data_IF_391597888482
#
_entry.id   IF_391597888482
#
_cell.length_a   1.000
_cell.length_b   1.000
_cell.length_c   1.000
_cell.angle_alpha   90.00
_cell.angle_beta   90.00
_cell.angle_gamma   90.00
#
_symmetry.space_group_name_H-M   'P 1'
#
loop_
_entity.id
_entity.type
_entity.pdbx_description
1 polymer ?
#
# COMPACT_ATOMS: atom_id res chain seq x y z
N UNK A 1 -6.39 18.45 6.44
CA UNK A 1 -5.59 18.52 7.08
C UNK A 1 -5.50 19.17 8.60
N UNK A 2 -6.28 18.40 8.88
CA UNK A 2 -6.43 19.01 11.18
C UNK A 2 -5.14 19.21 11.78
N UNK A 3 -4.97 20.44 11.87
CA UNK A 3 -3.84 21.21 12.58
C UNK A 3 -3.56 21.17 14.10
N UNK A 4 -3.53 19.28 14.88
CA UNK A 4 -4.04 18.88 16.02
C UNK A 4 -2.98 18.85 16.95
N UNK A 5 -2.05 18.28 15.99
CA UNK A 5 -0.43 18.24 17.30
C UNK A 5 0.67 18.99 16.18
N UNK A 6 1.41 19.22 17.12
CA UNK A 6 2.62 19.35 16.46
C UNK A 6 3.67 18.05 16.00
N UNK A 7 4.00 17.26 15.00
CA UNK A 7 4.72 15.92 15.06
C UNK A 7 5.59 16.05 14.08
N UNK A 8 6.64 15.42 13.21
CA UNK A 8 7.54 15.20 12.23
C UNK A 8 7.17 13.60 11.68
N UNK A 9 6.92 13.56 10.53
CA UNK A 9 6.55 12.63 10.02
C UNK A 9 7.44 12.34 9.37
N UNK A 10 8.25 10.99 9.19
CA UNK A 10 9.03 10.29 8.24
C UNK A 10 8.59 9.06 7.55
N UNK A 11 7.98 9.36 6.13
CA UNK A 11 7.36 8.33 5.34
C UNK A 11 8.07 7.66 4.40
N UNK A 12 8.89 6.16 5.29
CA UNK A 12 9.74 5.57 4.15
C UNK A 12 9.18 4.65 3.48
N UNK A 13 9.39 4.35 1.92
CA UNK A 13 9.67 3.53 1.28
C UNK A 13 10.16 2.23 1.01
N UNK A 14 9.41 1.41 1.83
CA UNK A 14 9.86 -0.17 1.83
C UNK A 14 10.69 -0.90 0.89
N UNK A 15 12.16 -1.55 1.16
CA UNK A 15 12.35 -2.14 0.12
C UNK A 15 11.20 -2.74 -0.98
N UNK A 16 11.50 -2.99 -2.30
CA UNK A 16 11.55 -3.19 -3.25
C UNK A 16 9.72 -2.28 -3.33
N UNK A 17 9.58 -1.01 -3.00
CA UNK A 17 8.83 -0.40 -3.21
C UNK A 17 9.40 0.94 -3.74
N UNK A 18 8.35 1.91 -3.77
CA UNK A 18 8.51 3.25 -4.02
C UNK A 18 9.87 3.51 -4.91
N UNK A 19 10.71 4.46 -4.45
CA UNK A 19 12.22 4.95 -5.26
C UNK A 19 13.34 4.04 -4.25
N UNK A 20 12.83 3.05 -3.23
CA UNK A 20 13.93 2.43 -2.47
C UNK A 20 14.55 1.84 -3.88
N UNK A 21 16.17 1.62 -3.42
CA UNK A 21 17.34 0.57 -4.64
C UNK A 21 17.81 -0.05 -3.38
N UNK A 22 17.60 -1.83 -3.49
CA UNK A 22 18.47 -2.42 -2.99
C UNK A 22 19.17 -3.66 -3.19
N UNK A 23 20.65 -4.34 -3.17
CA UNK A 23 20.98 -4.98 -3.55
C UNK A 23 20.54 -6.65 -4.23
N UNK A 24 19.32 -6.74 -3.01
CA UNK A 24 18.52 -8.06 -2.96
C UNK A 24 17.23 -7.39 -2.66
N UNK A 25 16.57 -7.25 -3.82
CA UNK A 25 15.10 -6.70 -3.83
C UNK A 25 14.38 -7.87 -3.25
N UNK A 26 14.22 -8.93 -3.97
CA UNK A 26 13.04 -10.39 -3.78
C UNK A 26 13.42 -10.90 -2.35
N UNK A 27 14.46 -10.06 -1.44
CA UNK A 27 13.77 -10.66 0.06
C UNK A 27 13.16 -9.47 1.01
N UNK A 28 12.11 -10.47 1.02
CA UNK A 28 10.81 -9.62 1.77
C UNK A 28 10.44 -10.01 2.69
N UNK A 29 11.48 -10.53 3.56
CA UNK A 29 11.04 -11.33 4.80
C UNK A 29 11.00 -10.25 6.07
N UNK A 30 10.53 -10.83 6.97
CA UNK A 30 10.09 -10.06 8.29
C UNK A 30 11.26 -9.53 9.19
N UNK A 31 12.12 -10.34 8.74
CA UNK A 31 13.45 -10.16 9.41
C UNK A 31 14.24 -8.67 8.77
N UNK A 32 14.03 -8.81 7.30
CA UNK A 32 15.12 -8.14 6.54
C UNK A 32 14.70 -6.93 6.36
N UNK A 33 12.96 -6.77 6.44
CA UNK A 33 12.13 -5.37 6.49
C UNK A 33 11.93 -4.47 7.59
N UNK A 34 11.82 -5.15 8.91
CA UNK A 34 12.16 -4.89 10.08
C UNK A 34 13.14 -4.06 10.32
N UNK A 35 14.60 -4.80 10.18
CA UNK A 35 16.05 -4.55 9.92
C UNK A 35 16.01 -2.86 9.05
N UNK A 36 15.56 -2.94 8.28
CA UNK A 36 15.56 -1.96 7.01
C UNK A 36 14.69 -0.94 7.68
N UNK A 37 13.95 -1.14 8.47
CA UNK A 37 13.26 0.39 9.04
C UNK A 37 14.19 0.97 10.22
N UNK A 38 15.21 -0.07 11.23
CA UNK A 38 15.94 0.04 11.79
C UNK A 38 17.13 0.93 11.37
N UNK A 39 17.28 0.89 10.45
CA UNK A 39 18.89 0.94 9.48
C UNK A 39 18.00 2.93 9.06
N UNK A 40 17.02 3.17 8.79
CA UNK A 40 16.42 4.01 8.07
C UNK A 40 16.83 5.15 9.47
N UNK A 41 15.98 5.21 10.40
CA UNK A 41 16.20 5.79 11.32
C UNK A 41 17.37 5.70 11.95
N UNK A 42 18.14 4.73 12.19
CA UNK A 42 19.39 4.96 12.28
C UNK A 42 20.34 5.69 11.46
N UNK A 43 20.17 5.77 10.20
CA UNK A 43 20.61 6.32 9.48
C UNK A 43 19.86 8.19 9.41
N UNK A 44 18.93 8.41 9.76
CA UNK A 44 18.10 9.60 9.66
C UNK A 44 18.68 10.54 11.11
N UNK A 45 18.76 9.77 11.88
CA UNK A 45 18.96 10.42 13.30
C UNK A 45 19.81 10.49 14.47
N UNK A 46 20.70 9.26 13.47
CA UNK A 46 21.87 8.55 14.64
C UNK A 46 21.93 7.54 15.58
N UNK A 47 22.30 7.47 16.19
CA UNK A 47 22.50 5.97 17.76
C UNK A 47 20.83 7.05 18.52
N UNK A 48 20.99 7.82 18.42
CA UNK A 48 19.95 8.84 19.91
C UNK A 48 18.37 8.99 18.94
N UNK A 49 17.86 8.00 18.22
CA UNK A 49 16.50 9.02 18.01
C UNK A 49 15.74 9.71 18.74
N UNK A 50 14.83 9.96 17.98
CA UNK A 50 13.62 10.81 18.82
C UNK A 50 12.83 9.52 18.88
N UNK A 51 11.73 10.43 20.28
CA UNK A 51 10.69 9.54 20.14
C UNK A 51 9.88 9.13 19.07
N UNK A 52 9.48 8.15 18.79
CA UNK A 52 9.11 7.30 17.80
C UNK A 52 7.46 7.19 17.77
N UNK A 53 6.72 7.04 16.84
CA UNK A 53 5.71 6.26 17.07
C UNK A 53 5.35 5.41 15.43
N UNK A 54 5.55 4.35 15.44
CA UNK A 54 5.27 3.49 14.37
C UNK A 54 3.92 3.40 14.02
N UNK A 55 3.82 3.42 12.59
CA UNK A 55 2.53 3.30 11.98
C UNK A 55 2.34 2.42 10.89
N UNK A 56 1.76 1.47 10.38
CA UNK A 56 1.76 0.70 9.49
C UNK A 56 0.41 0.28 8.64
N UNK A 57 0.56 0.30 7.31
CA UNK A 57 -1.00 -0.44 7.16
C UNK A 57 -0.80 -1.82 6.49
N UNK A 58 -1.12 -3.06 6.92
CA UNK A 58 -1.50 -3.94 5.90
C UNK A 58 0.30 -5.03 6.07
N UNK A 59 0.97 -5.26 5.11
CA UNK A 59 2.12 -5.87 5.51
C UNK A 59 3.41 -4.64 6.48
N UNK A 60 3.02 -3.21 5.82
CA UNK A 60 3.66 -2.03 6.60
C UNK A 60 3.29 -2.41 8.16
N UNK A 61 2.23 -2.73 8.47
CA UNK A 61 1.73 -3.08 9.86
C UNK A 61 2.67 -4.12 10.70
N UNK A 62 2.44 -5.37 9.75
CA UNK A 62 3.28 -6.43 10.14
C UNK A 62 4.51 -6.42 10.54
N UNK A 63 5.07 -5.51 9.93
CA UNK A 63 6.84 -5.36 9.70
C UNK A 63 6.28 -3.49 10.93
N UNK A 64 5.55 -3.11 11.10
CA UNK A 64 5.88 -1.60 12.39
C UNK A 64 6.15 -2.85 13.64
N UNK A 65 5.31 -3.86 13.45
CA UNK A 65 5.06 -5.10 14.89
C UNK A 65 6.69 -5.55 14.94
N UNK A 66 7.01 -5.94 14.17
CA UNK A 66 8.37 -6.92 14.49
C UNK A 66 9.53 -5.16 14.83
N UNK A 67 9.55 -4.68 13.92
CA UNK A 67 10.67 -3.41 13.93
C UNK A 67 10.30 -3.28 15.52
N UNK A 68 9.18 -2.90 16.09
CA UNK A 68 8.62 -2.62 17.37
C UNK A 68 9.44 -2.98 18.64
N UNK A 69 9.13 -4.81 18.59
CA UNK A 69 10.05 -5.99 19.42
C UNK A 69 11.23 -6.57 18.82
N UNK A 70 11.98 -5.18 18.07
CA UNK A 70 13.06 -5.61 17.45
C UNK A 70 13.94 -4.56 17.54
N UNK A 71 14.76 -4.72 16.52
CA UNK A 71 16.14 -3.66 17.11
C UNK A 71 15.55 -2.50 17.43
N UNK A 72 14.53 -2.00 17.25
CA UNK A 72 13.96 -0.43 17.69
C UNK A 72 13.26 -0.03 18.53
N UNK A 73 12.85 -0.97 19.78
CA UNK A 73 12.24 -1.19 20.98
C UNK A 73 13.03 0.13 21.66
N UNK A 74 13.98 0.71 21.96
CA UNK A 74 14.14 1.55 23.01
C UNK A 74 13.96 3.21 22.38
N UNK A 75 13.23 3.27 21.03
CA UNK A 75 13.22 4.63 20.86
C UNK A 75 11.39 4.39 20.23
N UNK A 76 10.90 3.48 20.48
CA UNK A 76 9.55 3.34 19.99
C UNK A 76 9.08 3.41 21.13
N UNK A 77 7.99 4.84 21.21
CA UNK A 77 7.17 5.27 22.62
C UNK A 77 5.68 4.86 21.84
N UNK A 78 5.01 4.61 20.62
CA UNK A 78 3.66 4.17 20.29
C UNK A 78 3.64 3.06 19.23
N UNK A 79 2.98 2.27 18.72
CA UNK A 79 2.52 1.30 17.83
C UNK A 79 1.24 1.40 17.24
N UNK A 80 1.03 1.95 16.10
CA UNK A 80 -0.21 2.28 15.28
C UNK A 80 0.01 1.32 13.76
N UNK A 81 -1.61 -0.04 14.06
CA UNK A 81 -0.96 -0.82 12.81
C UNK A 81 -3.03 -0.57 12.23
N UNK A 82 -3.15 -0.32 11.01
CA UNK A 82 -3.77 -0.10 10.26
C UNK A 82 -4.64 -1.32 9.48
N UNK A 83 -5.53 -1.61 9.77
CA UNK A 83 -6.07 -3.14 8.71
C UNK A 83 -5.31 -4.50 8.40
N UNK A 84 -4.92 -4.77 9.88
CA UNK A 84 -4.28 -5.82 9.92
C UNK A 84 -4.80 -6.84 11.14
N UNK A 85 -5.33 -7.95 10.87
CA UNK A 85 -5.73 -9.05 11.82
C UNK A 85 -5.54 -10.19 11.43
N UNK A 86 -4.72 -11.06 12.02
CA UNK A 86 -4.01 -11.90 11.87
C UNK A 86 -5.34 -13.20 10.81
N UNK A 87 -6.55 -13.54 12.10
CA UNK A 87 -7.17 -14.53 11.43
C UNK A 87 -7.68 -13.91 9.67
N UNK A 88 -8.19 -12.56 9.82
CA UNK A 88 -8.79 -12.46 8.90
C UNK A 88 -7.68 -12.13 7.61
N UNK A 89 -6.81 -11.37 7.74
CA UNK A 89 -5.64 -11.76 6.94
C UNK A 89 -5.40 -13.36 6.35
N UNK A 90 -5.07 -14.07 7.21
CA UNK A 90 -4.86 -15.58 6.47
C UNK A 90 -5.57 -16.04 5.72
N UNK A 91 -7.26 -15.44 6.17
CA UNK A 91 -8.21 -16.25 5.16
C UNK A 91 -8.54 -15.21 3.92
N UNK A 92 -7.68 -14.44 4.05
CA UNK A 92 -8.06 -13.52 2.63
C UNK A 92 -6.48 -13.49 1.47
N UNK A 93 -5.65 -14.20 1.76
CA UNK A 93 -4.29 -13.96 1.51
C UNK A 93 -4.30 -14.70 0.24
N UNK A 94 -5.55 -16.11 0.44
CA UNK A 94 -5.85 -16.40 -1.63
C UNK A 94 -6.05 -15.75 -2.25
N UNK A 95 -7.11 -15.03 -1.78
CA UNK A 95 -8.09 -14.44 -2.66
C UNK A 95 -6.97 -12.92 -3.07
N UNK A 96 -6.25 -12.63 -2.26
CA UNK A 96 -5.12 -11.50 -2.91
C UNK A 96 -4.57 -12.32 -3.95
N UNK A 97 -3.95 -12.83 -3.90
CA UNK A 97 -3.33 -13.94 -5.34
C UNK A 97 -4.68 -13.49 -6.61
N UNK A 98 -5.78 -14.10 -6.66
CA UNK A 98 -6.88 -14.07 -7.46
C UNK A 98 -6.61 -11.88 -8.06
N UNK A 99 -6.97 -11.43 -7.10
CA UNK A 99 -7.18 -10.06 -7.06
C UNK A 99 -5.82 -9.38 -8.10
N UNK A 100 -4.32 -9.96 -7.72
CA UNK A 100 -3.24 -9.54 -8.21
C UNK A 100 -3.15 -9.63 -9.59
N UNK A 101 -3.64 -10.86 -10.13
CA UNK A 101 -3.63 -11.37 -11.33
C UNK A 101 -4.83 -10.90 -12.30
N UNK A 102 -5.71 -10.33 -11.68
CA UNK A 102 -7.07 -9.86 -12.02
C UNK A 102 -6.46 -8.47 -12.91
N UNK A 103 -5.61 -7.49 -12.07
CA UNK A 103 -4.97 -6.03 -12.41
C UNK A 103 -4.67 -5.91 -13.91
N UNK A 104 -4.70 -5.13 -14.28
CA UNK A 104 -3.85 -5.01 -15.61
C UNK A 104 -2.31 -4.85 -15.66
N UNK A 105 -2.08 -5.61 -16.52
CA UNK A 105 -0.44 -6.28 -16.76
C UNK A 105 0.79 -4.59 -16.83
N UNK A 106 -0.21 -3.78 -17.23
CA UNK A 106 0.87 -1.99 -18.42
C UNK A 106 -0.30 -1.06 -18.35
N UNK A 107 -0.19 0.08 -17.83
CA UNK A 107 -0.99 1.02 -18.38
C UNK A 107 -0.40 2.18 -19.04
N UNK A 108 -1.39 2.51 -20.20
CA UNK A 108 -0.12 3.63 -21.53
C UNK A 108 0.08 4.71 -20.45
N UNK A 109 -0.66 5.34 -19.82
CA UNK A 109 0.03 6.96 -18.91
C UNK A 109 0.13 6.50 -17.63
N UNK A 110 0.72 7.52 -17.01
CA UNK A 110 0.22 7.74 -15.49
C UNK A 110 -1.49 8.10 -15.73
N UNK A 111 -1.61 8.70 -15.68
CA UNK A 111 -2.95 9.17 -15.70
C UNK A 111 -4.11 8.04 -16.10
N UNK A 112 -4.34 7.45 -16.96
CA UNK A 112 -4.81 5.97 -16.93
C UNK A 112 -4.64 4.95 -15.50
N UNK A 113 -3.31 4.98 -15.34
CA UNK A 113 -3.42 4.22 -13.78
C UNK A 113 -3.88 4.94 -12.74
N UNK A 114 -3.70 6.04 -12.85
CA UNK A 114 -4.49 6.98 -11.89
C UNK A 114 -6.03 7.05 -12.24
N UNK A 115 -6.82 6.77 -13.00
CA UNK A 115 -8.28 6.69 -13.35
C UNK A 115 -8.69 5.04 -12.99
N UNK A 116 -7.91 4.10 -13.56
CA UNK A 116 -8.02 2.94 -13.03
C UNK A 116 -8.20 2.79 -11.77
N UNK A 117 -6.98 3.50 -10.74
CA UNK A 117 -7.28 3.04 -9.18
C UNK A 117 -8.37 3.42 -8.58
N UNK A 118 -9.12 4.51 -9.43
CA UNK A 118 -10.25 5.09 -8.61
C UNK A 118 -11.18 4.51 -9.11
N UNK A 119 -11.53 4.35 -10.38
CA UNK A 119 -12.49 3.45 -10.82
C UNK A 119 -12.62 1.96 -10.74
N UNK A 120 -11.49 1.07 -10.41
CA UNK A 120 -11.89 -0.45 -9.81
C UNK A 120 -12.21 0.07 -8.15
N UNK A 121 -11.98 0.91 -7.37
CA UNK A 121 -12.56 0.98 -6.18
C UNK A 121 -11.24 0.75 -5.30
N UNK A 122 -9.67 0.78 -5.88
CA UNK A 122 -8.49 0.13 -4.96
C UNK A 122 -8.34 1.85 -4.07
N UNK A 123 -8.49 2.63 -4.69
CA UNK A 123 -8.31 3.88 -3.99
C UNK A 123 -9.37 4.73 -4.03
N UNK A 124 -10.30 5.20 -3.34
CA UNK A 124 -11.41 6.13 -3.62
C UNK A 124 -11.30 7.57 -3.55
N UNK A 125 -10.18 8.37 -2.92
CA UNK A 125 -9.68 9.14 -2.67
C UNK A 125 -9.26 9.42 -4.65
N UNK A 126 -9.87 10.42 -4.86
CA UNK A 126 -8.82 10.99 -6.41
C UNK A 126 -7.75 11.66 -6.09
N UNK A 127 -7.71 12.50 -4.56
CA UNK A 127 -6.62 13.16 -4.65
C UNK A 127 -5.44 12.74 -4.13
N UNK A 128 -5.69 11.60 -3.36
CA UNK A 128 -4.26 10.58 -3.04
C UNK A 128 -4.38 9.75 -3.98
N UNK A 129 -5.29 9.10 -4.68
CA UNK A 129 -5.03 8.61 -5.82
C UNK A 129 -3.40 9.12 -7.11
N UNK A 130 -3.15 10.44 -7.12
CA UNK A 130 -2.72 11.62 -8.20
C UNK A 130 -1.57 11.28 -7.65
N UNK A 131 -1.39 11.43 -5.88
CA UNK A 131 -0.17 11.37 -5.42
C UNK A 131 0.44 9.87 -5.40
N UNK A 132 -0.22 8.81 -4.61
CA UNK A 132 0.35 7.88 -4.57
C UNK A 132 0.61 7.17 -5.82
N UNK A 133 -0.35 6.80 -6.70
CA UNK A 133 0.02 6.03 -7.93
C UNK A 133 1.34 5.44 -8.49
N UNK A 134 2.01 6.94 -8.48
CA UNK A 134 3.54 7.36 -9.33
C UNK A 134 4.89 5.97 -8.10
N UNK A 135 4.31 6.14 -7.11
CA UNK A 135 4.76 5.55 -6.19
C UNK A 135 4.55 4.15 -6.30
N UNK A 136 3.53 3.42 -6.78
CA UNK A 136 2.61 2.30 -7.21
C UNK A 136 3.35 1.67 -9.13
N UNK A 137 3.38 1.97 -9.94
CA UNK A 137 3.92 1.79 -11.37
C UNK A 137 5.72 2.58 -11.36
N UNK A 138 6.07 2.12 -12.46
CA UNK A 138 7.35 2.44 -13.29
C UNK A 138 7.33 2.76 -14.48
N UNK A 139 8.06 3.43 -14.94
CA UNK A 139 8.26 3.22 -16.84
C UNK A 139 9.08 1.74 -17.19
N UNK A 140 8.22 1.61 -18.26
CA UNK A 140 9.09 0.20 -18.69
C UNK A 140 9.87 0.74 -19.76
N UNK A 141 11.59 0.43 -18.91
CA UNK A 141 12.53 0.76 -19.79
C UNK A 141 12.93 -0.27 -20.66
N UNK A 142 12.65 -0.27 -21.68
CA UNK A 142 13.12 -1.15 -22.39
C UNK A 142 14.38 -1.74 -22.94
N UNK A 143 14.68 -3.65 -22.37
CA UNK A 143 15.95 -3.84 -22.20
C UNK A 143 16.00 -3.63 -23.64
N UNK A 144 17.36 -2.67 -23.75
CA UNK A 144 18.21 -2.62 -24.91
C UNK A 144 19.20 -3.41 -24.51
N UNK A 145 19.04 -4.56 -25.46
CA UNK A 145 19.76 -5.20 -25.06
C UNK A 145 19.25 -7.21 -25.23
N UNK A 146 19.01 -7.94 -25.65
CA UNK A 146 19.85 -9.16 -26.77
C UNK A 146 18.92 -10.00 -27.56
N UNK A 147 19.23 -9.65 -28.77
CA UNK A 147 18.40 -10.38 -30.03
C UNK A 147 18.66 -11.80 -29.80
N UNK A 148 18.05 -13.04 -29.44
CA UNK A 148 18.35 -14.19 -30.03
C UNK A 148 16.56 -14.74 -30.80
N UNK A 149 16.21 -14.86 -31.63
CA UNK A 149 15.84 -16.09 -32.41
C UNK A 149 14.48 -16.71 -32.40
N UNK A 150 13.65 -16.57 -32.85
CA UNK A 150 12.62 -17.07 -33.26
C UNK A 150 12.65 -18.45 -33.35
N UNK A 151 11.37 -19.39 -32.75
CA UNK A 151 10.98 -20.76 -33.66
C UNK A 151 9.36 -20.87 -33.70
N UNK A 152 9.06 -20.64 -34.23
CA UNK A 152 7.49 -21.79 -34.37
C UNK A 152 7.48 -22.81 -35.11
N UNK A 153 6.31 -23.67 -35.49
CA UNK A 153 4.96 -23.68 -35.21
C UNK A 153 4.34 -25.11 -34.52
N UNK A 154 2.85 -24.78 -34.24
CA UNK A 154 1.53 -25.61 -34.81
C UNK A 154 1.28 -27.01 -33.81
N UNK A 155 0.18 -27.40 -33.29
CA UNK A 155 -1.14 -26.79 -33.58
C UNK A 155 -2.26 -27.19 -32.59
N UNK A 156 -3.52 -27.05 -32.88
CA UNK A 156 -4.87 -27.71 -33.26
C UNK A 156 -5.49 -28.49 -31.62
N UNK A 157 -6.88 -27.91 -31.39
CA UNK A 157 -8.17 -29.18 -30.76
C UNK A 157 -8.65 -28.58 -29.59
N UNK A 158 -9.68 -27.38 -29.59
CA UNK A 158 -11.26 -27.57 -29.82
C UNK A 158 -12.05 -28.06 -28.27
N UNK A 159 -12.48 -27.08 -27.53
CA UNK A 159 -13.91 -27.47 -27.01
C UNK A 159 -14.19 -27.95 -25.66
N UNK A 160 -15.64 -27.63 -24.53
CA UNK A 160 -15.98 -27.04 -24.61
C UNK A 160 -16.43 -27.12 -23.29
N UNK A 161 -17.56 -26.13 -21.91
CA UNK A 161 -17.73 -26.35 -20.99
C UNK A 161 -17.88 -24.64 -20.00
N UNK A 162 -19.39 -24.12 -20.11
CA UNK A 162 -19.58 -23.09 -19.41
C UNK A 162 -20.03 -23.71 -17.82
N UNK A 163 -20.14 -22.32 -17.16
CA UNK A 163 -21.11 -21.94 -16.35
C UNK A 163 -20.85 -20.55 -15.70
N UNK A 164 -21.91 -19.63 -16.00
CA UNK A 164 -22.10 -18.28 -15.75
C UNK A 164 -22.39 -17.71 -14.33
N UNK A 165 -21.81 -15.70 -13.92
CA UNK A 165 -21.74 -14.92 -14.32
C UNK A 165 -21.96 -13.92 -13.44
N UNK A 166 -21.31 -12.83 -13.43
CA UNK A 166 -21.56 -11.40 -13.19
C UNK A 166 -20.89 -10.84 -13.97
N UNK A 167 -21.95 -10.05 -14.77
CA UNK A 167 -21.61 -9.08 -15.76
C UNK A 167 -21.31 -7.36 -15.53
N UNK A 168 -20.32 -7.44 -16.23
CA UNK A 168 -19.95 -5.76 -15.93
C UNK A 168 -19.40 -5.46 -17.70
N UNK A 169 -20.85 -4.63 -18.43
CA UNK A 169 -20.20 -4.22 -19.63
C UNK A 169 -19.26 -3.02 -19.92
N UNK A 170 -18.53 -3.10 -20.65
CA UNK A 170 -17.82 -1.67 -21.01
C UNK A 170 -18.09 -1.63 -22.55
N UNK A 171 -18.97 -0.67 -22.90
CA UNK A 171 -19.52 -0.63 -24.35
C UNK A 171 -17.94 -0.14 -24.90
N UNK A 172 -17.44 -0.79 -25.97
CA UNK A 172 -16.67 -0.19 -26.81
C UNK A 172 -17.18 0.38 -28.27
N UNK A 173 -17.14 1.44 -28.22
CA UNK A 173 -17.62 1.96 -29.48
C UNK A 173 -16.47 2.21 -30.64
N UNK A 174 -17.67 1.58 -31.66
CA UNK A 174 -17.52 1.07 -33.16
C UNK A 174 -16.89 2.89 -33.63
N UNK A 175 -15.70 2.98 -34.00
CA UNK A 175 -15.76 3.66 -35.60
C UNK A 175 -15.27 3.28 -36.35
N UNK A 176 -16.02 3.80 -37.46
CA UNK A 176 -15.86 3.08 -38.96
C UNK A 176 -14.85 3.25 -39.74
N UNK A 177 -14.59 2.71 -40.99
CA UNK A 177 -13.52 2.54 -41.78
C UNK A 177 -13.24 3.91 -42.65
N UNK A 178 -12.53 4.56 -43.00
CA UNK A 178 -12.14 5.34 -43.94
C UNK A 178 -10.70 5.47 -44.49
N UNK A 179 -10.19 5.17 -45.72
CA UNK A 179 -8.89 4.67 -46.50
C UNK A 179 -7.27 5.65 -46.24
N UNK A 180 -6.21 5.41 -46.20
CA UNK A 180 -5.31 5.62 -47.01
C UNK A 180 -4.81 6.86 -47.25
N UNK A 181 -4.00 7.52 -46.22
CA UNK A 181 -2.66 7.75 -46.70
C UNK A 181 -1.84 8.00 -45.73
N UNK A 182 -0.37 7.55 -46.34
CA UNK A 182 0.66 6.91 -45.77
C UNK A 182 1.56 8.21 -45.14
N UNK A 183 1.72 8.65 -43.68
CA UNK A 183 2.61 9.23 -43.32
C UNK A 183 3.85 8.75 -42.51
N UNK A 184 4.67 8.36 -42.89
CA UNK A 184 5.78 8.20 -41.62
C UNK A 184 5.62 8.49 -40.70
N UNK A 185 5.20 7.71 -39.69
CA UNK A 185 5.18 8.21 -37.82
C UNK A 185 6.24 7.30 -37.39
N UNK A 186 7.09 8.01 -36.87
CA UNK A 186 8.28 7.43 -36.16
C UNK A 186 7.70 5.91 -34.94
N UNK A 187 8.57 4.89 -34.82
CA UNK A 187 7.68 4.57 -33.95
C UNK A 187 7.77 5.41 -32.34
N UNK A 188 6.50 5.26 -32.14
CA UNK A 188 6.47 5.69 -31.05
C UNK A 188 6.47 4.79 -30.09
N UNK A 189 7.34 5.07 -29.10
CA UNK A 189 7.85 3.85 -28.35
C UNK A 189 7.22 4.19 -27.05
N UNK A 190 5.71 3.42 -27.07
CA UNK A 190 4.84 3.57 -26.06
C UNK A 190 5.19 3.82 -24.97
N UNK A 191 5.62 4.41 -24.05
CA UNK A 191 6.30 4.85 -23.12
C UNK A 191 5.59 3.51 -21.83
N UNK A 192 5.10 2.53 -21.96
CA UNK A 192 4.38 2.14 -21.30
C UNK A 192 4.92 1.91 -19.33
N UNK A 193 3.76 1.72 -18.65
CA UNK A 193 4.34 1.55 -16.70
C UNK A 193 3.98 0.40 -17.04
N UNK A 194 4.34 -0.03 -15.76
CA UNK A 194 4.05 -1.64 -15.18
C UNK A 194 4.13 -1.35 -13.66
N UNK A 195 3.63 -2.69 -13.08
CA UNK A 195 3.28 -2.18 -11.61
C UNK A 195 5.09 -2.47 -11.25
N UNK A 196 5.10 -1.37 -9.86
CA UNK A 196 6.49 -1.48 -9.35
C UNK A 196 6.88 -2.89 -8.78
N UNK A 197 6.29 -3.37 -8.57
CA UNK A 197 6.69 -4.79 -7.74
C UNK A 197 5.43 -6.11 -7.69
N UNK A 198 6.17 -6.71 -8.35
CA UNK A 198 5.00 -8.00 -8.69
C UNK A 198 4.76 -8.76 -7.56
N UNK A 199 3.89 -8.27 -6.45
CA UNK A 199 3.39 -8.37 -5.01
C UNK A 199 3.11 -10.18 -5.30
N UNK A 200 2.89 -10.60 -6.39
CA UNK A 200 2.82 -12.04 -6.29
C UNK A 200 3.80 -12.94 -5.55
N UNK A 201 5.18 -12.54 -6.31
CA UNK A 201 6.33 -13.60 -5.67
C UNK A 201 6.53 -12.97 -4.54
N UNK A 202 5.81 -12.19 -3.52
CA UNK A 202 6.13 -12.51 -2.24
C UNK A 202 4.85 -12.93 -1.58
N UNK A 203 4.75 -14.20 -2.16
CA UNK A 203 3.69 -14.97 -1.44
C UNK A 203 4.28 -15.88 -0.30
N UNK A 204 5.40 -16.18 -0.62
CA UNK A 204 6.55 -17.42 0.13
C UNK A 204 6.55 -16.65 1.44
N UNK A 205 6.88 -14.99 1.78
CA UNK A 205 6.59 -14.11 2.97
C UNK A 205 5.19 -14.07 4.01
N UNK A 206 4.18 -14.12 3.12
CA UNK A 206 2.88 -13.84 3.78
C UNK A 206 2.65 -14.33 5.01
N UNK A 207 3.19 -15.76 4.78
CA UNK A 207 2.79 -16.87 5.90
C UNK A 207 3.51 -15.77 7.20
N UNK A 208 5.05 -15.46 7.23
CA UNK A 208 5.85 -14.56 8.11
C UNK A 208 5.50 -13.34 8.09
N UNK A 209 4.69 -12.59 7.66
CA UNK A 209 4.07 -11.33 7.76
C UNK A 209 2.98 -11.20 9.12
N UNK A 210 2.15 -12.16 8.90
CA UNK A 210 1.01 -12.15 9.30
C UNK A 210 0.86 -13.50 10.48
N UNK A 211 1.37 -14.47 10.44
CA UNK A 211 1.37 -15.45 11.35
C UNK A 211 1.90 -15.33 13.07
N UNK A 212 1.20 -15.28 14.05
CA UNK A 212 1.32 -15.12 14.91
C UNK A 212 1.56 -13.33 15.81
N UNK A 213 1.05 -12.95 14.50
CA UNK A 213 1.36 -11.34 14.56
C UNK A 213 0.86 -10.67 15.95
N UNK A 214 -0.62 -11.16 15.92
CA UNK A 214 -1.85 -10.77 17.29
C UNK A 214 -0.81 -10.60 18.57
N UNK A 215 -0.28 -12.00 18.85
CA UNK A 215 0.12 -12.41 19.75
C UNK A 215 1.61 -10.96 20.08
N UNK A 216 2.34 -11.30 18.98
CA UNK A 216 3.13 -10.17 18.78
C UNK A 216 3.27 -8.99 19.49
N UNK A 217 1.97 -8.46 18.84
CA UNK A 217 1.02 -6.95 18.84
C UNK A 217 0.73 -6.87 20.23
N UNK A 218 0.01 -7.58 20.85
CA UNK A 218 -0.26 -7.92 22.11
C UNK A 218 1.25 -7.69 23.19
N UNK A 219 1.91 -8.42 22.64
CA UNK A 219 3.38 -8.61 23.54
C UNK A 219 4.51 -6.94 23.90
N UNK A 220 3.94 -6.45 22.69
CA UNK A 220 5.16 -5.00 22.67
C UNK A 220 4.78 -4.06 23.73
N UNK A 221 5.46 -3.31 24.64
CA UNK A 221 5.08 -2.80 25.83
C UNK A 221 5.62 -1.76 25.13
N UNK A 222 4.42 -1.07 24.18
CA UNK A 222 4.34 0.80 24.45
C UNK A 222 2.89 0.72 24.45
N UNK A 223 2.05 2.10 24.50
CA UNK A 223 0.90 2.33 23.96
C UNK A 223 0.70 1.97 22.34
N UNK A 224 -0.51 1.26 22.44
CA UNK A 224 -0.94 0.72 20.85
C UNK A 224 -2.53 1.14 20.35
N UNK A 225 -2.68 1.58 19.00
CA UNK A 225 -4.10 1.50 18.14
C UNK A 225 -4.06 0.44 17.11
N UNK A 226 -4.85 0.16 17.35
CA UNK A 226 -5.36 -0.42 15.99
C UNK A 226 -6.27 -0.05 15.26
N UNK A 227 -6.50 0.16 14.39
CA UNK A 227 -7.53 1.00 13.44
C UNK A 227 -8.04 -0.17 12.23
N UNK A 228 -9.26 -0.33 12.24
CA UNK A 228 -9.46 -1.40 11.17
C UNK A 228 -10.81 -0.87 9.80
N UNK A 229 -10.60 -0.89 9.11
CA UNK A 229 -11.13 -0.45 7.70
C UNK A 229 -12.42 -1.64 7.82
N UNK A 230 -13.89 -1.37 8.13
CA UNK A 230 -15.26 -1.75 7.87
C UNK A 230 -16.22 -2.42 9.46
N UNK A 231 -16.88 -3.54 9.52
CA UNK A 231 -18.11 -3.70 10.24
C UNK A 231 -17.47 -4.10 11.58
N UNK A 232 -16.41 -4.30 11.96
CA UNK A 232 -15.82 -4.31 13.58
C UNK A 232 -15.02 -3.63 13.38
N UNK A 233 -15.51 -2.86 14.75
CA UNK A 233 -14.88 -1.88 15.97
C UNK A 233 -13.23 -1.02 16.00
N UNK A 234 -13.78 -0.49 17.48
CA UNK A 234 -12.97 0.04 18.72
C UNK A 234 -12.91 1.95 18.06
N UNK A 235 -12.54 2.55 16.10
CA UNK A 235 -13.18 3.83 16.49
C UNK A 235 -13.67 3.78 14.85
N UNK A 236 -15.32 3.95 14.35
CA UNK A 236 -15.64 3.99 13.64
C UNK A 236 -14.94 4.94 12.64
N UNK A 237 -14.65 4.16 11.52
CA UNK A 237 -14.31 5.42 10.32
C UNK A 237 -15.38 4.82 9.33
N UNK A 238 -15.78 5.57 7.74
CA UNK A 238 -17.17 4.92 7.21
C UNK A 238 -16.25 4.19 6.26
N UNK A 239 -17.57 3.63 5.31
CA UNK A 239 -16.79 2.66 4.26
C UNK A 239 -15.47 3.17 3.77
N UNK A 240 -14.46 2.48 3.52
CA UNK A 240 -13.64 2.90 2.99
C UNK A 240 -13.02 1.64 1.80
N UNK A 241 -12.34 2.19 1.14
CA UNK A 241 -11.76 0.82 -0.04
C UNK A 241 -10.40 0.15 1.12
N UNK A 242 -9.95 -0.48 0.20
CA UNK A 242 -8.54 -0.78 0.74
C UNK A 242 -7.66 -0.17 1.28
N UNK A 243 -7.55 1.48 1.25
CA UNK A 243 -6.42 1.69 2.38
C UNK A 243 -7.10 2.92 2.83
N UNK A 244 -7.22 2.64 4.20
CA UNK A 244 -8.65 3.64 5.20
C UNK A 244 -7.77 5.06 4.87
N UNK A 245 -6.33 5.03 5.12
CA UNK A 245 -5.48 6.62 4.88
C UNK A 245 -5.27 6.99 3.54
N UNK A 246 -5.64 6.48 2.62
CA UNK A 246 -6.09 7.11 1.20
C UNK A 246 -6.84 7.99 1.11
N UNK A 247 -8.01 7.36 1.30
CA UNK A 247 -9.47 7.36 1.36
C UNK A 247 -9.92 8.12 2.20
N UNK A 248 -9.82 7.61 3.39
CA UNK A 248 -10.24 9.02 4.69
C UNK A 248 -8.97 9.82 5.23
N UNK A 249 -8.03 10.39 5.19
CA UNK A 249 -6.89 10.86 5.23
C UNK A 249 -7.20 11.63 6.87
N UNK A 250 -8.31 12.79 6.50
CA UNK A 250 -8.49 13.13 7.48
C UNK A 250 -8.48 12.60 9.06
N UNK A 251 -9.69 11.27 9.29
CA UNK A 251 -9.81 10.78 9.86
C UNK A 251 -9.44 10.17 10.51
N UNK A 252 -7.97 9.26 9.91
CA UNK A 252 -6.86 9.11 9.86
C UNK A 252 -5.96 9.94 11.28
N UNK A 253 -5.54 10.97 10.47
CA UNK A 253 -5.01 12.20 11.28
C UNK A 253 -5.57 12.18 12.40
N UNK A 254 -7.16 12.56 13.07
CA UNK A 254 -7.44 12.74 13.55
C UNK A 254 -8.06 11.39 14.90
N UNK A 255 -7.40 10.42 14.63
CA UNK A 255 -7.57 9.20 15.40
C UNK A 255 -5.98 9.38 16.07
N UNK A 256 -4.95 9.38 15.46
CA UNK A 256 -3.46 9.62 15.33
C UNK A 256 -3.70 11.07 16.33
N UNK A 257 -3.84 12.12 16.14
CA UNK A 257 -4.08 13.11 17.02
C UNK A 257 -4.20 12.77 18.32
N UNK A 258 -5.74 11.95 18.70
CA UNK A 258 -6.02 11.80 19.85
C UNK A 258 -5.46 10.53 20.79
N UNK A 259 -4.94 9.81 19.91
CA UNK A 259 -3.40 8.72 20.43
C UNK A 259 -2.33 9.86 20.98
N UNK A 260 -1.66 10.50 20.35
CA UNK A 260 -0.76 11.47 20.54
C UNK A 260 -0.98 12.18 22.15
N UNK A 261 -2.03 12.59 21.83
CA UNK A 261 -2.29 13.76 22.83
C UNK A 261 -2.76 12.70 23.97
N UNK A 262 -3.52 11.59 23.71
CA UNK A 262 -3.87 10.89 25.25
C UNK A 262 -2.87 10.76 25.98
N UNK A 263 -1.68 9.82 25.20
CA UNK A 263 -0.63 9.56 25.41
C UNK A 263 0.57 10.45 25.92
N UNK A 264 0.00 11.99 26.06
CA UNK A 264 1.16 12.92 26.18
C UNK A 264 2.37 12.88 25.06
N UNK A 265 2.32 12.27 23.70
CA UNK A 265 3.15 12.21 23.04
C UNK A 265 3.85 13.47 22.13
N UNK A 266 2.74 14.19 22.06
CA UNK A 266 2.10 15.56 21.15
C UNK A 266 1.58 16.28 21.96
N UNK A 267 1.86 17.89 21.91
CA UNK A 267 1.00 19.21 22.06
C UNK A 267 -0.27 19.03 21.42
N UNK A 268 -1.31 19.56 21.45
CA UNK A 268 -2.37 19.92 21.29
C UNK A 268 -2.01 21.50 20.63
N UNK A 269 -2.14 21.55 19.28
CA UNK A 269 -1.75 23.18 19.03
C UNK A 269 -3.14 23.89 19.43
N UNK A 270 -3.01 25.17 19.87
CA UNK A 270 -4.03 26.03 20.55
C UNK A 270 -5.05 26.47 19.74
N UNK A 271 -5.60 26.29 18.68
CA UNK A 271 -6.84 26.84 18.12
C UNK A 271 -7.75 25.98 17.96
N UNK A 272 -7.14 23.98 18.90
CA UNK A 272 -8.34 23.58 19.49
C UNK A 272 -8.64 23.52 20.68
N UNK A 273 -8.77 24.57 21.21
CA UNK A 273 -9.49 24.79 22.88
C UNK A 273 -10.66 25.01 22.54
N UNK A 274 -11.33 25.34 21.25
CA UNK A 274 -12.98 25.24 21.26
C UNK A 274 -13.92 24.50 20.78
N UNK A 275 -13.63 23.11 20.82
CA UNK A 275 -14.58 22.40 20.28
C UNK A 275 -14.48 20.83 21.52
N UNK A 276 -13.93 21.22 22.77
CA UNK A 276 -14.71 19.91 23.85
C UNK A 276 -16.24 20.00 24.20
N UNK A 277 -16.65 19.47 23.29
CA UNK A 277 -18.31 19.31 24.03
C UNK A 277 -17.97 18.52 25.25
N UNK A 278 -18.74 18.69 26.58
CA UNK A 278 -18.48 18.14 27.64
C UNK A 278 -19.71 17.35 27.83
N UNK A 279 -20.03 15.99 27.48
CA UNK A 279 -20.62 15.29 27.87
C UNK A 279 -19.80 13.98 28.86
N UNK A 280 -20.09 13.68 30.23
CA UNK A 280 -21.49 13.53 30.87
C UNK A 280 -20.60 13.84 32.31
N UNK A 281 -21.13 13.99 33.37
CA UNK A 281 -21.05 13.89 34.85
C UNK A 281 -22.17 12.71 35.11
#
# INVERSE_FOLDING_TARGET
MTSRVTCRVLAMDLRGHGATQVRHADDLSTQTMSRDVANVVRATYGEIPPPIILVGHSMGGAIAVHATCGALQPSVVGLVVIDVVEGSAMDVLHSMQNFLRGRPKSFKTIDHAIEWSVKSGQIRNLESAKVSMVGQVRRFEGEEGESTEQVSPVGEGVAEGHEEFYDLNYATDKAETATSEASLSEPETLSAYCWRIDLSKAEKYWDGWFRGISNLFLSCNVPKLLMLAGKFMMQVLPPCGHAVHEDTPDKVADALASFMIRHKFAEARSETKSSFYPFMR
#
